data_IF_032444025885
#
_entry.id   IF_032444025885
#
_cell.length_a   1.000
_cell.length_b   1.000
_cell.length_c   1.000
_cell.angle_alpha   90.00
_cell.angle_beta   90.00
_cell.angle_gamma   90.00
#
_symmetry.space_group_name_H-M   'P 1'
#
loop_
_entity.id
_entity.type
_entity.pdbx_description
1 polymer ?
#
# COMPACT_ATOMS: atom_id res chain seq x y z
N UNK A 1 -10.82 -15.69 27.86
CA UNK A 1 -10.80 -14.45 27.58
C UNK A 1 -9.27 -14.33 26.66
N UNK A 2 -9.41 -14.88 25.22
CA UNK A 2 -8.75 -14.21 24.35
C UNK A 2 -9.55 -14.26 23.05
N UNK A 3 -10.03 -13.38 22.34
CA UNK A 3 -11.10 -13.34 20.93
C UNK A 3 -9.15 -12.72 19.88
N UNK A 4 -9.08 -14.15 19.81
CA UNK A 4 -7.69 -13.57 18.24
C UNK A 4 -8.79 -13.49 17.26
N UNK A 5 -9.19 -11.81 17.34
CA UNK A 5 -9.56 -11.44 16.17
C UNK A 5 -8.88 -12.05 14.88
N UNK A 6 -9.15 -12.77 14.02
CA UNK A 6 -8.88 -13.48 12.74
C UNK A 6 -9.36 -12.04 11.82
N UNK A 7 -8.09 -11.37 11.37
CA UNK A 7 -8.06 -10.30 10.95
C UNK A 7 -7.84 -10.98 9.42
N UNK A 8 -8.87 -10.81 8.44
CA UNK A 8 -9.16 -10.77 7.59
C UNK A 8 -8.78 -10.33 6.57
N UNK A 9 -7.31 -10.41 5.96
CA UNK A 9 -6.44 -9.67 5.24
C UNK A 9 -7.33 -9.38 3.96
N UNK A 10 -8.14 -9.99 3.66
CA UNK A 10 -8.33 -10.07 1.81
C UNK A 10 -9.79 -9.02 1.63
N UNK A 11 -10.20 -8.08 3.00
CA UNK A 11 -11.30 -7.11 2.92
C UNK A 11 -10.46 -5.67 3.33
N UNK A 12 -9.24 -5.22 3.33
CA UNK A 12 -8.56 -4.09 3.39
C UNK A 12 -9.26 -3.25 2.10
N UNK A 13 -9.72 -2.55 1.86
CA UNK A 13 -10.37 -1.70 0.70
C UNK A 13 -9.75 -0.49 1.18
N UNK A 14 -8.55 -0.49 0.48
CA UNK A 14 -7.90 1.05 0.37
C UNK A 14 -8.40 2.23 -0.67
N UNK A 15 -8.82 3.49 0.27
CA UNK A 15 -9.08 4.23 -0.88
C UNK A 15 -8.10 4.65 -1.54
N UNK A 16 -8.22 4.90 -2.65
CA UNK A 16 -7.11 5.05 -3.51
C UNK A 16 -7.92 6.74 -4.50
N UNK A 17 -6.88 7.26 -4.82
CA UNK A 17 -7.56 8.53 -5.88
C UNK A 17 -6.41 8.22 -7.16
N UNK A 18 -6.76 8.85 -8.35
CA UNK A 18 -5.90 8.77 -9.48
C UNK A 18 -4.45 9.49 -9.45
N UNK A 19 -4.36 10.64 -8.77
CA UNK A 19 -2.70 10.87 -7.92
C UNK A 19 -2.39 12.29 -8.90
N UNK A 20 -1.09 12.33 -8.70
CA UNK A 20 -0.17 13.70 -9.76
C UNK A 20 0.66 12.64 -10.46
N UNK A 21 0.88 12.64 -11.88
CA UNK A 21 2.03 12.64 -12.40
C UNK A 21 3.45 12.86 -11.72
N UNK A 22 3.24 13.67 -10.70
CA UNK A 22 4.47 14.86 -10.17
C UNK A 22 4.47 15.34 -9.04
N UNK A 23 5.49 15.32 -8.55
CA UNK A 23 6.48 15.25 -8.58
C UNK A 23 7.05 13.30 -8.58
N UNK A 24 7.81 13.27 -9.34
CA UNK A 24 7.80 11.99 -9.08
C UNK A 24 8.29 11.45 -7.63
N UNK A 25 8.23 10.02 -7.28
CA UNK A 25 8.80 9.27 -6.21
C UNK A 25 6.90 9.34 -5.14
N UNK A 26 7.59 9.25 -3.61
CA UNK A 26 5.86 9.13 -2.68
C UNK A 26 6.46 10.59 -2.18
N UNK A 27 4.94 11.18 -2.18
CA UNK A 27 5.06 12.58 -1.20
C UNK A 27 3.56 12.84 -0.62
N UNK A 28 3.41 13.41 0.67
CA UNK A 28 2.37 12.70 1.93
C UNK A 28 2.24 14.61 1.53
N UNK A 29 0.60 15.18 1.53
CA UNK A 29 0.04 15.98 1.42
C UNK A 29 -0.09 16.66 2.59
N UNK A 30 0.08 15.52 3.64
CA UNK A 30 -1.31 15.65 5.17
C UNK A 30 -2.59 15.00 4.89
N UNK A 31 -3.04 14.78 3.93
CA UNK A 31 -4.19 14.04 3.39
C UNK A 31 -4.07 12.69 2.94
N UNK A 32 -3.01 12.74 2.57
CA UNK A 32 -2.23 11.24 1.97
C UNK A 32 -1.32 11.03 1.46
N UNK A 33 -0.69 9.99 0.65
CA UNK A 33 0.63 9.80 0.07
C UNK A 33 0.06 9.47 -1.74
N UNK A 34 0.76 11.14 -2.26
CA UNK A 34 1.21 10.38 -3.81
C UNK A 34 2.09 9.82 -4.17
N UNK A 35 1.99 8.51 -5.26
CA UNK A 35 2.70 7.95 -5.87
C UNK A 35 3.08 8.37 -7.07
N UNK A 36 3.93 8.47 -7.57
CA UNK A 36 4.14 8.90 -9.08
C UNK A 36 5.43 8.08 -9.22
N UNK A 37 5.56 7.26 -10.39
CA UNK A 37 6.39 6.47 -11.47
C UNK A 37 6.69 6.64 -12.54
N UNK A 38 7.20 6.55 -12.93
CA UNK A 38 7.97 6.90 -14.89
C UNK A 38 8.38 5.18 -14.94
N UNK A 39 8.14 4.14 -16.03
CA UNK A 39 8.37 3.42 -16.44
C UNK A 39 7.98 3.31 -18.05
N UNK A 40 9.47 3.25 -18.84
CA UNK A 40 9.35 3.32 -20.44
C UNK A 40 8.42 1.97 -20.71
N UNK A 41 9.10 1.17 -19.80
CA UNK A 41 8.63 -0.43 -20.50
C UNK A 41 7.49 -1.60 -19.86
N UNK A 42 6.94 -1.20 -18.42
CA UNK A 42 6.22 -1.58 -17.77
C UNK A 42 5.15 -1.81 -18.27
N UNK A 43 4.23 -3.29 -18.41
CA UNK A 43 3.25 -3.70 -18.51
C UNK A 43 2.31 -3.88 -17.54
N UNK A 44 2.58 -3.74 -16.62
CA UNK A 44 1.71 -3.57 -15.10
C UNK A 44 2.55 -2.70 -14.17
N UNK A 45 1.74 -2.05 -13.50
CA UNK A 45 2.67 -1.76 -11.95
C UNK A 45 1.43 -1.89 -11.05
N UNK A 46 1.64 -2.07 -9.88
CA UNK A 46 1.35 -2.71 -8.66
C UNK A 46 2.33 -1.45 -7.58
N UNK A 47 1.48 -0.87 -6.75
CA UNK A 47 2.02 -0.44 -5.41
C UNK A 47 1.08 -1.42 -3.82
N UNK A 48 2.63 -1.95 -3.62
CA UNK A 48 2.35 -2.93 -2.30
C UNK A 48 2.77 -1.92 -0.57
N UNK A 49 1.68 -1.94 -0.48
CA UNK A 49 2.06 -2.10 1.32
C UNK A 49 2.02 -2.68 1.88
N UNK A 50 3.48 -2.47 2.93
CA UNK A 50 3.52 -2.98 4.15
C UNK A 50 3.68 -2.51 5.29
N UNK A 51 3.12 -3.66 6.49
CA UNK A 51 3.00 -2.65 7.79
C UNK A 51 4.06 -3.92 8.68
N UNK A 52 4.41 -3.39 9.85
CA UNK A 52 5.17 -4.38 10.89
C UNK A 52 4.01 -4.88 11.12
N UNK A 53 4.53 -6.26 11.29
CA UNK A 53 3.29 -7.13 12.21
C UNK A 53 3.53 -6.67 13.68
N UNK A 54 2.31 -7.34 14.47
CA UNK A 54 2.68 -6.83 15.96
C UNK A 54 3.34 -7.48 16.57
N UNK A 55 3.54 -8.86 16.38
CA UNK A 55 4.43 -9.74 16.61
C UNK A 55 5.80 -9.95 16.91
N UNK A 56 6.96 -10.31 18.19
CA UNK A 56 7.89 -10.25 18.37
C UNK A 56 8.92 -10.15 17.31
N UNK A 57 8.62 -11.19 15.98
CA UNK A 57 9.34 -10.93 14.81
C UNK A 57 9.19 -10.22 14.23
N UNK A 58 9.78 -9.41 13.86
CA UNK A 58 9.83 -7.77 13.24
C UNK A 58 9.93 -8.66 11.57
N UNK A 59 8.37 -9.12 11.23
CA UNK A 59 8.61 -9.56 9.97
C UNK A 59 7.33 -8.01 9.85
N UNK A 60 7.65 -7.74 8.32
CA UNK A 60 6.73 -7.25 7.17
C UNK A 60 5.87 -7.55 6.88
N UNK A 61 4.71 -7.34 7.00
CA UNK A 61 3.25 -8.21 6.12
C UNK A 61 2.92 -7.34 5.59
N UNK A 62 2.13 -7.61 4.24
CA UNK A 62 1.70 -6.93 3.06
C UNK A 62 0.16 -6.67 3.71
N UNK A 63 -0.12 -5.29 3.90
CA UNK A 63 -1.22 -4.62 4.14
C UNK A 63 -2.31 -4.81 3.07
N UNK A 64 -1.57 -4.29 1.71
CA UNK A 64 -2.58 -4.33 0.52
C UNK A 64 -1.97 -4.00 -0.19
N UNK A 65 -2.15 -4.26 -1.59
CA UNK A 65 -1.94 -4.08 -3.44
C UNK A 65 -2.89 -3.88 -3.78
N UNK A 66 -2.11 -2.20 -4.71
CA UNK A 66 -3.12 -1.40 -5.54
C UNK A 66 -2.86 -1.43 -6.72
N UNK A 67 -3.85 -1.77 -7.87
CA UNK A 67 -3.18 -1.68 -9.29
C UNK A 67 -2.78 -0.50 -9.69
N UNK A 68 -2.05 0.26 -10.28
CA UNK A 68 -2.10 1.32 -11.24
C UNK A 68 -2.00 1.41 -12.69
N UNK A 69 -1.35 0.27 -13.03
CA UNK A 69 -1.78 -0.56 -14.49
C UNK A 69 -2.21 -1.72 -14.75
#
# INVERSE_FOLDING_TARGET
MSGYYHFNLADRTIRNYPGSPHPLGAHYDGNGTNFALYSEHATKVELCLFRKSHDEQQEFVEYARIKIK
#
